data_IF_631619507573
#
_entry.id   IF_631619507573
#
_cell.length_a   1.000
_cell.length_b   1.000
_cell.length_c   1.000
_cell.angle_alpha   90.00
_cell.angle_beta   90.00
_cell.angle_gamma   90.00
#
_symmetry.space_group_name_H-M   'P 1'
#
loop_
_entity.id
_entity.type
_entity.pdbx_description
1 polymer ?
#
# COMPACT_ATOMS: atom_id res chain seq x y z
N UNK A 1 17.07 -22.07 61.16
CA UNK A 1 17.61 -22.63 60.18
C UNK A 1 17.13 -23.68 58.99
N UNK A 2 17.42 -23.19 57.95
CA UNK A 2 17.08 -24.08 56.51
C UNK A 2 16.22 -25.20 56.53
N UNK A 3 15.41 -25.64 55.62
CA UNK A 3 15.54 -25.78 54.28
C UNK A 3 14.03 -25.72 53.48
N UNK A 4 14.03 -25.76 52.40
CA UNK A 4 13.13 -26.01 50.91
C UNK A 4 11.69 -25.98 50.96
N UNK A 5 10.93 -25.67 50.19
CA UNK A 5 10.69 -25.25 48.67
C UNK A 5 10.01 -26.97 47.94
N UNK A 6 9.12 -27.02 47.86
CA UNK A 6 7.84 -27.18 46.65
C UNK A 6 6.74 -26.73 46.10
N UNK A 7 6.51 -25.40 45.33
CA UNK A 7 6.23 -25.82 43.94
C UNK A 7 4.82 -26.45 43.44
N UNK A 8 4.10 -25.84 42.53
CA UNK A 8 2.91 -25.83 41.57
C UNK A 8 1.43 -25.99 42.28
N UNK A 9 0.59 -25.20 41.71
CA UNK A 9 0.35 -24.62 40.32
C UNK A 9 -0.56 -23.45 39.90
N UNK A 10 -0.14 -22.78 38.97
CA UNK A 10 -1.09 -21.75 38.60
C UNK A 10 -2.26 -22.59 37.53
N UNK A 11 -2.83 -21.74 38.09
CA UNK A 11 -4.04 -21.87 36.64
C UNK A 11 -4.09 -20.85 36.60
N UNK A 12 -3.08 -19.95 35.58
CA UNK A 12 -3.62 -19.07 34.95
C UNK A 12 -4.28 -19.52 33.52
N UNK A 13 -5.77 -19.72 33.40
CA UNK A 13 -6.09 -19.86 32.67
C UNK A 13 -5.91 -19.31 30.96
N UNK A 14 -5.77 -19.70 30.41
CA UNK A 14 -5.05 -18.63 29.19
C UNK A 14 -6.61 -18.32 28.02
N UNK A 15 -7.00 -17.30 28.84
CA UNK A 15 -7.37 -16.26 27.60
C UNK A 15 -6.63 -15.99 26.61
N UNK A 16 -7.18 -17.21 25.31
CA UNK A 16 -6.21 -17.26 24.25
C UNK A 16 -7.68 -16.13 23.88
N UNK A 17 -7.76 -14.65 23.90
CA UNK A 17 -8.17 -13.70 22.48
C UNK A 17 -7.76 -14.41 21.85
N UNK A 18 -8.49 -15.20 20.92
CA UNK A 18 -8.20 -14.78 19.18
C UNK A 18 -8.66 -13.74 18.51
N UNK A 19 -8.27 -12.37 19.06
CA UNK A 19 -8.71 -11.40 18.26
C UNK A 19 -8.11 -11.45 16.89
N UNK A 20 -8.78 -12.50 16.38
CA UNK A 20 -8.72 -12.72 14.88
C UNK A 20 -9.25 -10.85 14.41
N UNK A 21 -7.84 -10.39 14.72
CA UNK A 21 -8.48 -8.58 13.94
C UNK A 21 -8.31 -9.73 12.24
N UNK A 22 -8.64 -9.22 11.18
CA UNK A 22 -8.71 -9.22 9.95
C UNK A 22 -7.70 -8.29 9.67
N UNK A 23 -6.41 -8.69 9.48
CA UNK A 23 -5.03 -8.33 9.78
C UNK A 23 -4.92 -7.18 8.47
N UNK A 24 -6.09 -7.02 7.67
CA UNK A 24 -6.20 -5.42 7.16
C UNK A 24 -4.75 -4.91 6.72
N UNK A 25 -4.93 -3.66 7.20
CA UNK A 25 -3.57 -2.71 6.58
C UNK A 25 -3.15 -2.71 7.70
N UNK A 26 -3.21 -3.19 8.92
CA UNK A 26 -2.37 -3.02 9.97
C UNK A 26 -2.85 -2.07 11.08
N UNK A 27 -1.87 -1.04 11.49
CA UNK A 27 -2.14 -0.19 12.29
C UNK A 27 -2.32 1.45 11.11
N UNK A 28 -2.63 1.53 10.07
CA UNK A 28 -2.92 2.49 8.77
C UNK A 28 -4.65 2.52 9.26
N UNK A 29 -4.52 3.78 9.29
CA UNK A 29 -6.23 3.94 9.01
C UNK A 29 -6.87 4.07 7.20
N UNK A 30 -6.17 4.25 6.46
CA UNK A 30 -6.38 3.65 5.34
C UNK A 30 -4.97 4.11 4.10
N UNK A 31 -4.74 3.98 3.13
CA UNK A 31 -3.89 3.69 1.97
C UNK A 31 -4.53 3.85 0.74
N UNK A 32 -4.05 5.25 -0.03
CA UNK A 32 -4.51 5.77 -0.78
C UNK A 32 -3.16 5.54 -1.82
N UNK A 33 -3.36 4.59 -3.25
CA UNK A 33 -2.44 4.47 -4.20
C UNK A 33 -2.82 4.80 -5.41
N UNK A 34 -2.03 6.19 -5.65
CA UNK A 34 -2.25 7.23 -6.40
C UNK A 34 -1.51 6.51 -8.21
N UNK A 35 -2.40 6.10 -9.21
CA UNK A 35 -1.90 6.22 -10.47
C UNK A 35 -2.12 7.70 -11.65
N UNK A 36 -1.04 8.62 -11.69
CA UNK A 36 -1.40 9.51 -12.37
C UNK A 36 -1.06 10.05 -14.01
N UNK A 37 -1.47 10.28 -14.49
CA UNK A 37 -1.04 10.04 -15.84
C UNK A 37 -2.02 11.33 -16.73
N UNK A 38 -1.54 11.36 -18.00
CA UNK A 38 -2.28 12.65 -18.73
C UNK A 38 -3.73 12.72 -18.76
N UNK A 39 -4.26 11.82 -18.34
CA UNK A 39 -6.11 11.60 -18.20
C UNK A 39 -6.60 11.94 -16.96
N UNK A 40 -5.65 12.04 -15.66
CA UNK A 40 -5.95 12.58 -14.72
C UNK A 40 -5.29 11.12 -13.79
N UNK A 41 -5.89 11.46 -12.38
CA UNK A 41 -5.31 10.12 -11.48
C UNK A 41 -6.21 9.22 -11.03
N UNK A 42 -5.69 8.14 -11.54
CA UNK A 42 -6.89 6.54 -10.36
C UNK A 42 -5.85 6.55 -8.96
N UNK A 43 -7.51 7.05 -8.09
CA UNK A 43 -6.63 6.59 -6.82
C UNK A 43 -7.88 5.40 -6.24
N UNK A 44 -6.42 4.69 -6.03
CA UNK A 44 -7.34 3.50 -5.22
C UNK A 44 -7.44 3.50 -3.60
N UNK A 45 -8.71 3.33 -2.77
CA UNK A 45 -8.46 3.56 -1.59
C UNK A 45 -8.61 2.03 -0.93
N UNK A 46 -7.72 1.62 -0.29
CA UNK A 46 -7.70 0.41 0.93
C UNK A 46 -7.45 0.68 2.01
N UNK A 47 -8.89 0.47 2.93
CA UNK A 47 -8.88 0.52 3.87
C UNK A 47 -9.27 -1.09 5.01
N UNK A 48 -9.79 -1.09 6.12
CA UNK A 48 -10.07 -2.21 6.97
C UNK A 48 -11.51 -2.55 6.25
N UNK A 49 -12.31 -2.41 5.04
CA UNK A 49 -13.59 -2.81 4.43
C UNK A 49 -13.01 -3.86 3.53
N UNK A 50 -13.70 -5.03 2.90
CA UNK A 50 -14.03 -6.12 2.30
C UNK A 50 -13.95 -5.46 0.79
N UNK A 51 -13.93 -4.22 0.46
CA UNK A 51 -13.96 -3.44 -1.06
C UNK A 51 -12.97 -2.51 -1.18
N UNK A 52 -12.40 -2.32 -2.53
CA UNK A 52 -11.69 -1.66 -3.01
C UNK A 52 -12.73 -0.24 -3.00
N UNK A 53 -12.02 0.97 -2.46
CA UNK A 53 -12.60 2.20 -3.43
C UNK A 53 -11.83 3.00 -4.21
N UNK A 54 -12.29 3.03 -5.67
CA UNK A 54 -11.80 2.90 -7.07
C UNK A 54 -12.66 4.35 -7.17
N UNK A 55 -11.46 5.63 -7.70
CA UNK A 55 -11.87 6.59 -7.85
C UNK A 55 -10.77 7.46 -8.93
N UNK A 56 -11.84 7.85 -10.14
CA UNK A 56 -10.87 8.83 -11.39
C UNK A 56 -11.58 10.14 -11.25
N UNK A 57 -10.25 11.22 -11.11
CA UNK A 57 -10.75 12.38 -11.32
C UNK A 57 -8.96 13.17 -10.82
N UNK A 58 -8.68 14.68 -10.72
CA UNK A 58 -7.95 15.30 -10.25
C UNK A 58 -8.09 15.71 -8.72
N UNK A 59 -6.64 14.95 -7.93
CA UNK A 59 -7.06 15.43 -6.55
C UNK A 59 -5.85 16.73 -6.11
N UNK A 60 -6.31 17.32 -5.19
CA UNK A 60 -5.46 18.66 -4.80
C UNK A 60 -5.86 18.68 -3.48
N UNK A 61 -4.67 19.67 -2.74
CA UNK A 61 -4.95 19.96 -1.61
C UNK A 61 -5.51 21.62 -1.81
N UNK A 62 -6.11 21.76 -0.67
CA UNK A 62 -6.92 23.42 -0.33
C UNK A 62 -5.63 23.91 0.14
N UNK A 63 -5.96 25.29 0.31
CA UNK A 63 -5.26 26.11 1.50
C UNK A 63 -5.17 25.47 2.94
N UNK A 64 -5.95 25.17 2.90
CA UNK A 64 -5.82 24.42 4.71
C UNK A 64 -5.60 22.91 4.50
N UNK A 65 -5.18 22.28 3.23
CA UNK A 65 -4.10 21.27 3.38
C UNK A 65 -5.33 19.65 3.11
N UNK A 66 -6.37 20.06 3.02
CA UNK A 66 -7.76 19.47 3.01
C UNK A 66 -7.90 19.01 1.33
N UNK A 67 -7.79 17.20 0.98
CA UNK A 67 -7.63 16.84 -0.12
C UNK A 67 -9.01 17.15 -0.56
N UNK A 68 -8.94 17.50 -1.94
CA UNK A 68 -10.30 17.96 -2.72
C UNK A 68 -10.49 17.16 -3.96
N UNK A 69 -11.63 16.71 -4.66
CA UNK A 69 -11.16 15.51 -5.53
C UNK A 69 -12.40 16.28 -6.66
N UNK A 70 -11.99 16.63 -7.89
CA UNK A 70 -12.57 16.46 -8.94
C UNK A 70 -12.85 15.11 -9.34
N UNK A 71 -14.10 14.17 -9.74
CA UNK A 71 -13.87 13.51 -10.54
C UNK A 71 -14.88 13.37 -11.32
N UNK A 72 -13.70 12.38 -12.25
CA UNK A 72 -14.47 12.47 -14.00
C UNK A 72 -16.03 11.46 -13.92
N UNK A 73 -15.76 10.39 -12.91
CA UNK A 73 -16.64 9.40 -12.53
C UNK A 73 -17.27 8.95 -11.47
N UNK A 74 -18.54 8.68 -11.30
CA UNK A 74 -19.33 7.92 -9.87
C UNK A 74 -17.57 7.07 -8.71
N UNK A 75 -17.78 7.27 -7.82
CA UNK A 75 -17.38 6.73 -7.31
C UNK A 75 -17.42 5.35 -7.10
N UNK A 76 -16.74 4.25 -7.56
CA UNK A 76 -16.82 2.58 -7.93
C UNK A 76 -16.06 2.26 -6.89
N UNK A 77 -17.40 1.14 -6.37
CA UNK A 77 -16.78 -0.16 -4.65
C UNK A 77 -16.48 -1.75 -5.66
N UNK A 78 -15.62 -2.18 -5.54
CA UNK A 78 -14.94 -3.83 -5.87
C UNK A 78 -15.10 -4.39 -4.85
N UNK A 79 -15.52 -5.47 -4.79
CA UNK A 79 -14.91 -6.67 -3.73
C UNK A 79 -14.33 -7.56 -4.65
N UNK A 80 -12.77 -7.54 -5.20
CA UNK A 80 -12.36 -8.32 -5.74
C UNK A 80 -11.86 -9.69 -4.56
N UNK A 81 -11.79 -10.67 -5.62
CA UNK A 81 -11.72 -11.75 -4.33
C UNK A 81 -9.88 -11.84 -3.45
N UNK A 82 -9.48 -10.94 -4.68
CA UNK A 82 -8.15 -10.29 -3.52
C UNK A 82 -7.65 -9.82 -2.60
N UNK A 83 -8.80 -8.88 -2.37
CA UNK A 83 -8.94 -7.96 -0.95
C UNK A 83 -8.01 -7.97 -0.12
N UNK A 84 -8.25 -9.79 0.86
CA UNK A 84 -7.44 -9.96 1.62
C UNK A 84 -5.26 -9.82 1.53
N UNK A 85 -5.51 -10.49 0.31
CA UNK A 85 -3.90 -10.36 -0.10
C UNK A 85 -3.26 -8.84 -0.49
N UNK A 86 -4.32 -7.94 -0.95
CA UNK A 86 -3.90 -6.78 -1.21
C UNK A 86 -3.64 -5.94 -0.39
N UNK A 87 -4.35 -5.90 0.85
CA UNK A 87 -4.60 -5.58 2.43
C UNK A 87 -3.04 -5.87 3.03
N UNK A 88 -3.12 -6.99 2.78
CA UNK A 88 -2.02 -8.00 3.49
C UNK A 88 -0.46 -7.47 2.96
N UNK A 89 -0.06 -6.90 1.85
CA UNK A 89 0.66 -6.73 0.62
C UNK A 89 0.98 -5.25 1.00
N UNK A 90 -0.05 -4.41 1.13
CA UNK A 90 0.12 -2.94 1.61
C UNK A 90 0.53 -2.93 2.94
N UNK A 91 -0.09 -3.75 3.58
CA UNK A 91 0.56 -3.59 5.26
C UNK A 91 2.22 -4.01 5.24
N UNK A 92 2.37 -5.03 4.64
CA UNK A 92 3.93 -5.73 4.40
C UNK A 92 4.75 -4.53 4.20
N UNK A 93 4.52 -3.73 2.95
CA UNK A 93 4.72 -2.71 2.26
C UNK A 93 5.10 -1.58 2.57
N UNK A 94 4.34 -1.27 3.01
CA UNK A 94 4.22 0.45 3.72
C UNK A 94 3.79 0.72 5.12
N UNK A 95 3.29 0.07 5.53
CA UNK A 95 3.02 0.25 7.22
C UNK A 95 4.03 -0.43 7.89
N UNK A 96 4.40 -1.91 7.81
CA UNK A 96 5.32 -2.64 8.38
C UNK A 96 6.65 -2.71 7.75
N UNK A 97 6.76 -1.96 6.97
CA UNK A 97 8.14 -2.02 6.05
C UNK A 97 8.84 -3.63 6.56
N UNK A 98 8.47 -4.33 6.16
CA UNK A 98 8.68 -5.99 6.66
C UNK A 98 8.92 -6.70 5.36
N UNK A 99 8.92 -6.04 3.86
CA UNK A 99 9.01 -6.39 3.19
C UNK A 99 10.11 -5.28 1.93
N UNK A 100 11.27 -5.13 1.22
CA UNK A 100 11.39 -4.01 0.16
C UNK A 100 10.28 -3.95 -0.91
N UNK A 101 9.87 -2.54 -1.40
CA UNK A 101 9.50 -2.42 -2.30
C UNK A 101 10.37 -2.03 -3.35
N UNK A 102 11.35 -1.73 -3.52
CA UNK A 102 12.64 -1.77 -4.24
C UNK A 102 13.55 -2.97 -3.91
N UNK A 103 14.11 -3.63 -4.73
CA UNK A 103 15.43 -4.47 -4.66
C UNK A 103 16.84 -3.57 -4.94
N UNK A 104 16.10 -2.62 -6.50
CA UNK A 104 17.92 -1.85 -6.42
C UNK A 104 17.72 -0.86 -7.38
N UNK A 105 18.23 -0.17 -7.37
CA UNK A 105 18.10 1.16 -8.67
C UNK A 105 19.83 1.43 -8.85
N UNK A 106 19.97 1.66 -10.13
CA UNK A 106 20.87 1.93 -10.81
C UNK A 106 20.92 3.16 -12.18
N UNK A 107 21.29 4.54 -12.25
CA UNK A 107 21.53 5.23 -12.91
C UNK A 107 21.16 4.68 -14.59
N UNK A 108 20.10 5.56 -14.86
CA UNK A 108 20.52 5.25 -16.54
C UNK A 108 20.34 6.63 -17.05
N UNK A 109 21.43 6.25 -18.44
CA UNK A 109 22.29 7.37 -18.71
C UNK A 109 21.23 8.52 -19.75
N UNK A 110 20.39 8.51 -19.73
CA UNK A 110 19.53 8.94 -20.82
C UNK A 110 18.19 9.43 -20.94
N UNK A 111 17.67 9.83 -19.93
CA UNK A 111 16.77 10.35 -19.42
C UNK A 111 16.63 11.52 -18.45
N UNK A 112 15.09 12.36 -18.84
CA UNK A 112 14.58 13.20 -18.26
C UNK A 112 13.38 12.59 -17.66
N UNK A 113 13.52 13.26 -16.31
CA UNK A 113 12.29 12.95 -15.13
C UNK A 113 10.79 12.98 -15.51
N UNK A 114 10.34 12.68 -16.21
CA UNK A 114 8.78 12.82 -16.01
C UNK A 114 7.89 12.22 -14.41
N UNK A 115 6.96 12.90 -14.15
CA UNK A 115 6.51 12.89 -13.11
C UNK A 115 6.39 11.83 -12.31
N UNK A 116 6.48 11.63 -10.67
CA UNK A 116 6.04 9.99 -10.62
C UNK A 116 5.00 9.68 -10.53
N UNK A 117 4.74 8.68 -11.68
CA UNK A 117 3.23 8.42 -11.97
C UNK A 117 2.68 7.09 -11.02
N UNK A 118 3.84 6.65 -9.92
CA UNK A 118 3.00 5.98 -8.64
C UNK A 118 3.18 6.27 -7.62
N UNK A 119 2.41 7.20 -6.96
CA UNK A 119 2.44 7.18 -5.43
C UNK A 119 1.64 6.68 -4.51
N UNK A 120 1.88 6.25 -3.23
CA UNK A 120 1.61 5.45 -2.23
C UNK A 120 1.09 6.21 -1.01
N UNK A 121 0.10 6.67 -0.24
CA UNK A 121 -0.19 7.48 1.05
C UNK A 121 -0.89 6.79 1.97
N UNK A 122 0.34 6.84 2.52
CA UNK A 122 -0.66 5.92 4.19
C UNK A 122 -1.07 6.94 5.52
N UNK A 123 -2.18 6.61 5.59
CA UNK A 123 -2.83 7.30 6.66
C UNK A 123 -3.09 6.93 8.12
N UNK A 124 -2.14 7.48 8.86
CA UNK A 124 -2.43 7.10 10.19
C UNK A 124 -2.50 8.15 11.92
N UNK A 125 -3.58 8.24 12.01
CA UNK A 125 -4.32 9.19 13.08
C UNK A 125 -4.00 10.61 12.45
N UNK A 126 -4.36 10.91 11.37
CA UNK A 126 -4.21 12.25 10.88
C UNK A 126 -3.07 12.90 10.49
N UNK A 127 -1.79 12.01 9.87
CA UNK A 127 -0.91 12.28 9.63
C UNK A 127 -0.95 11.13 8.53
N UNK A 128 0.10 11.69 7.34
CA UNK A 128 0.72 11.23 6.01
C UNK A 128 1.69 10.97 6.08
N UNK A 129 2.09 9.94 5.05
CA UNK A 129 3.39 9.32 4.75
C UNK A 129 3.08 8.91 3.73
N UNK A 130 3.59 9.36 2.18
CA UNK A 130 4.06 9.11 1.15
C UNK A 130 5.62 8.90 0.42
N UNK A 131 4.98 7.31 -0.28
CA UNK A 131 6.02 6.86 -1.26
C UNK A 131 5.46 7.20 -2.31
N UNK A 132 7.16 7.53 -3.01
CA UNK A 132 7.28 7.57 -4.75
C UNK A 132 7.77 6.65 -5.63
N UNK A 133 6.88 6.40 -6.41
CA UNK A 133 7.58 5.53 -7.57
C UNK A 133 7.64 5.78 -8.88
N UNK A 134 9.17 5.79 -9.49
CA UNK A 134 9.00 5.56 -10.80
C UNK A 134 8.26 4.77 -11.46
N UNK A 135 8.10 4.85 -12.61
CA UNK A 135 7.13 4.18 -13.80
C UNK A 135 7.95 4.05 -14.97
N UNK A 136 8.10 2.92 -15.57
CA UNK A 136 8.64 3.09 -16.75
C UNK A 136 8.16 2.00 -17.57
N UNK A 137 9.04 1.27 -19.14
CA UNK A 137 9.02 0.44 -20.14
C UNK A 137 9.62 -0.70 -19.12
N UNK A 138 8.88 -2.23 -19.09
CA UNK A 138 9.35 -3.25 -18.05
C UNK A 138 10.09 -4.21 -19.44
N UNK A 139 11.24 -4.62 -18.75
CA UNK A 139 11.80 -5.31 -19.78
C UNK A 139 12.70 -6.55 -19.07
N UNK A 140 12.73 -7.93 -18.80
CA UNK A 140 13.58 -8.61 -18.38
C UNK A 140 12.64 -8.15 -16.40
N UNK A 141 11.57 -8.28 -16.38
CA UNK A 141 11.74 -7.60 -14.82
C UNK A 141 12.26 -6.73 -14.06
N UNK A 142 12.99 -5.60 -15.40
CA UNK A 142 13.66 -4.37 -14.69
C UNK A 142 12.76 -3.27 -15.19
N UNK A 143 12.58 -2.37 -14.37
CA UNK A 143 11.70 -0.93 -14.85
C UNK A 143 13.03 0.02 -15.32
N UNK A 144 12.53 0.36 -16.89
CA UNK A 144 13.53 1.78 -17.04
C UNK A 144 12.80 2.57 -17.39
N UNK A 145 13.11 3.33 -15.99
CA UNK A 145 12.22 4.74 -15.66
C UNK A 145 13.55 5.91 -16.77
N UNK A 146 13.19 6.70 -17.37
CA UNK A 146 14.06 7.36 -18.03
C UNK A 146 15.71 8.03 -17.10
N UNK A 147 15.28 8.31 -15.95
CA UNK A 147 16.02 8.38 -15.08
C UNK A 147 17.26 7.29 -14.64
N UNK A 148 16.45 6.12 -14.24
CA UNK A 148 16.65 4.68 -13.10
C UNK A 148 16.38 3.58 -14.09
N UNK A 149 16.97 2.71 -13.39
CA UNK A 149 16.34 1.07 -13.89
C UNK A 149 16.19 0.56 -12.42
N UNK A 150 15.48 0.43 -12.50
CA UNK A 150 14.88 -0.31 -10.82
C UNK A 150 14.59 -1.85 -10.80
N UNK A 151 14.80 -2.54 -9.90
CA UNK A 151 13.99 -3.40 -10.02
C UNK A 151 13.02 -3.63 -8.54
N UNK A 152 11.98 -3.53 -8.80
CA UNK A 152 11.01 -3.98 -7.63
C UNK A 152 11.15 -5.14 -7.30
N UNK A 153 10.55 -5.29 -5.88
CA UNK A 153 10.40 -6.91 -5.05
C UNK A 153 9.31 -7.41 -5.53
N UNK A 154 9.44 -8.90 -5.58
CA UNK A 154 8.16 -9.41 -6.39
C UNK A 154 6.80 -9.31 -5.43
N UNK A 155 7.16 -9.09 -4.19
CA UNK A 155 5.97 -8.48 -3.59
C UNK A 155 5.07 -7.05 -3.27
N UNK A 156 5.94 -6.39 -4.53
CA UNK A 156 5.38 -4.56 -5.07
C UNK A 156 4.61 -5.02 -5.85
N UNK A 157 5.49 -5.74 -7.09
CA UNK A 157 4.74 -6.35 -8.41
C UNK A 157 3.61 -6.95 -8.18
N UNK A 158 3.31 -8.13 -6.97
CA UNK A 158 2.03 -8.16 -6.90
C UNK A 158 0.83 -7.59 -6.89
N UNK A 159 1.54 -6.66 -5.57
CA UNK A 159 0.33 -5.73 -5.02
C UNK A 159 -0.10 -4.83 -5.98
N UNK A 160 0.88 -4.32 -7.22
CA UNK A 160 0.28 -3.43 -8.31
C UNK A 160 -0.12 -4.23 -9.05
N UNK A 161 -0.07 -4.97 -9.52
CA UNK A 161 -0.94 -6.08 -10.57
C UNK A 161 -1.97 -6.29 -9.82
N UNK A 162 -2.36 -6.56 -8.87
CA UNK A 162 -3.83 -7.44 -8.20
C UNK A 162 -4.59 -5.60 -7.84
N UNK A 163 -4.25 -4.89 -7.97
CA UNK A 163 -4.69 -3.37 -7.96
C UNK A 163 -5.43 -3.31 -9.01
N UNK A 164 -4.18 -3.23 -10.38
CA UNK A 164 -5.09 -3.21 -11.83
C UNK A 164 -5.68 -3.91 -12.23
N UNK A 165 -5.71 -5.52 -11.71
CA UNK A 165 -6.39 -6.59 -12.14
C UNK A 165 -8.01 -5.61 -11.42
N UNK A 166 -8.25 -5.24 -10.62
CA UNK A 166 -9.37 -4.64 -9.81
C UNK A 166 -10.21 -3.47 -10.85
N UNK A 167 -9.15 -2.94 -11.95
CA UNK A 167 -9.90 -1.80 -12.97
C UNK A 167 -10.28 -2.32 -13.36
N UNK A 168 -9.74 -3.62 -14.64
CA UNK A 168 -10.37 -4.51 -15.73
C UNK A 168 -11.04 -5.63 -15.62
N UNK A 169 -12.51 -5.62 -15.25
CA UNK A 169 -13.37 -6.87 -15.05
C UNK A 169 -13.11 -7.78 -16.12
#
# INVERSE_FOLDING_TARGET
>A
MFYSLAMIGLFFVSSCGSIQQSEGIGKADSIHVEYCGMGGTTRYVIDHSDTLTILHGVFFHDTLGNDCPHLFEPVRKVAPNDIPVIQRLARQLFVECSKPDTLWTKPYKYGSTDWPILSVHVFKKGKEKVYYYETGEEKDGIVYSTSVQIKYSPAFLEFTHRLNKSFQP
#
